data_IF_283427881769
#
_entry.id   IF_283427881769
#
_cell.length_a   1.000
_cell.length_b   1.000
_cell.length_c   1.000
_cell.angle_alpha   90.00
_cell.angle_beta   90.00
_cell.angle_gamma   90.00
#
_symmetry.space_group_name_H-M   'P 1'
#
loop_
_entity.id
_entity.type
_entity.pdbx_description
1 polymer ?
#
# COMPACT_ATOMS: atom_id res chain seq x y z
N UNK A 1 14.34 15.40 12.09
CA UNK A 1 12.26 14.85 12.24
C UNK A 1 12.88 13.80 12.92
N UNK A 2 11.67 13.23 13.75
CA UNK A 2 11.90 11.79 14.46
C UNK A 2 11.82 10.79 13.87
N UNK A 3 12.61 9.97 14.28
CA UNK A 3 12.75 8.58 13.73
C UNK A 3 11.27 8.17 13.41
N UNK A 4 11.78 7.49 12.44
CA UNK A 4 10.51 6.99 11.54
C UNK A 4 9.23 7.73 11.16
N UNK A 5 9.14 8.93 11.20
CA UNK A 5 8.36 9.88 10.63
C UNK A 5 8.53 9.47 8.86
N UNK A 6 9.36 9.27 8.36
CA UNK A 6 9.33 8.96 6.41
C UNK A 6 9.10 9.91 5.59
N UNK A 7 8.83 10.37 4.58
CA UNK A 7 9.31 11.61 3.56
C UNK A 7 7.70 12.15 3.84
N UNK A 8 6.79 11.09 4.01
CA UNK A 8 5.22 11.87 3.77
C UNK A 8 5.00 12.75 5.09
N UNK A 9 5.35 12.32 6.35
CA UNK A 9 5.27 13.14 7.19
C UNK A 9 5.32 14.59 7.57
N UNK A 10 7.14 14.93 6.52
CA UNK A 10 7.31 15.70 6.82
C UNK A 10 6.76 16.95 5.71
N UNK A 11 6.18 16.28 4.98
CA UNK A 11 5.61 17.18 3.88
C UNK A 11 4.23 17.27 4.48
N UNK A 12 3.79 18.71 4.61
CA UNK A 12 2.68 19.15 4.84
C UNK A 12 1.26 19.15 3.82
N UNK A 13 2.15 18.41 2.74
CA UNK A 13 1.06 17.98 1.45
C UNK A 13 1.52 16.65 0.62
N UNK A 14 0.54 15.95 1.29
CA UNK A 14 0.86 14.43 1.07
C UNK A 14 -0.97 13.89 1.30
N UNK A 15 -1.43 15.03 0.38
CA UNK A 15 -2.98 14.50 0.12
C UNK A 15 -3.54 13.19 0.19
N UNK A 16 -2.86 12.48 -0.75
CA UNK A 16 -2.71 11.04 -1.61
C UNK A 16 -3.35 9.90 -0.55
N UNK A 17 -2.52 10.17 0.42
CA UNK A 17 -2.54 8.81 1.69
C UNK A 17 -4.25 9.16 2.50
N UNK A 18 -4.55 10.40 2.35
CA UNK A 18 -5.82 10.61 3.24
C UNK A 18 -6.88 9.48 2.45
N UNK A 19 -8.20 9.48 2.61
CA UNK A 19 -9.37 8.21 2.76
C UNK A 19 -10.15 9.29 1.65
N UNK A 20 -10.04 10.57 2.06
CA UNK A 20 -10.92 11.75 0.92
C UNK A 20 -10.57 12.05 -0.18
N UNK A 21 -9.83 11.40 -0.12
CA UNK A 21 -8.44 12.21 -1.29
C UNK A 21 -9.37 12.18 -2.67
N UNK A 22 -9.43 12.62 -3.95
CA UNK A 22 -10.12 12.73 -4.84
C UNK A 22 -9.15 12.02 -5.94
N UNK A 23 -9.35 10.85 -6.58
CA UNK A 23 -8.94 10.27 -7.23
C UNK A 23 -8.98 9.92 -8.48
N UNK A 24 -10.34 10.43 -8.48
CA UNK A 24 -11.17 10.55 -9.91
C UNK A 24 -10.47 10.56 -11.06
N UNK A 25 -9.36 11.35 -10.87
CA UNK A 25 -8.31 11.87 -12.64
C UNK A 25 -7.62 10.94 -12.95
N UNK A 26 -7.16 10.10 -11.92
CA UNK A 26 -6.12 9.43 -11.59
C UNK A 26 -6.41 7.93 -12.63
N UNK A 27 -5.53 7.87 -13.51
CA UNK A 27 -5.42 7.00 -14.30
C UNK A 27 -5.61 5.47 -13.20
N UNK A 28 -6.32 4.21 -14.00
CA UNK A 28 -6.68 3.02 -13.64
C UNK A 28 -4.87 2.14 -13.84
N UNK A 29 -4.60 1.75 -12.96
CA UNK A 29 -2.92 0.75 -13.18
C UNK A 29 -3.69 -0.48 -13.02
N UNK A 30 -3.79 -1.37 -14.29
CA UNK A 30 -3.79 -2.08 -14.80
C UNK A 30 -2.80 -3.49 -14.72
N UNK A 31 -1.86 -3.02 -14.74
CA UNK A 31 -0.51 -3.70 -14.90
C UNK A 31 0.97 -3.14 -13.35
N UNK A 32 0.94 -3.63 -11.92
CA UNK A 32 1.69 -3.26 -11.23
C UNK A 32 3.16 -3.05 -11.48
N UNK A 33 3.55 -4.18 -12.49
CA UNK A 33 4.79 -4.19 -12.91
C UNK A 33 5.42 -3.40 -14.11
N UNK A 34 4.68 -2.80 -14.17
CA UNK A 34 4.78 -1.75 -15.36
C UNK A 34 5.06 -0.50 -14.73
N UNK A 35 6.66 -0.07 -15.65
CA UNK A 35 7.46 0.60 -14.84
C UNK A 35 6.54 2.16 -15.22
N UNK A 36 6.19 3.34 -14.35
CA UNK A 36 5.36 4.38 -14.72
C UNK A 36 6.68 5.14 -14.73
N UNK A 37 7.55 5.28 -14.20
CA UNK A 37 8.46 6.66 -14.23
C UNK A 37 10.29 6.03 -14.36
N UNK A 38 11.12 6.48 -15.11
CA UNK A 38 12.44 5.74 -14.48
C UNK A 38 13.74 7.02 -13.80
N UNK A 39 14.36 6.33 -13.30
CA UNK A 39 15.44 7.44 -12.45
C UNK A 39 15.36 7.25 -11.30
N UNK A 40 15.29 8.62 -10.41
CA UNK A 40 14.85 9.64 -9.11
C UNK A 40 13.46 10.02 -9.56
N UNK A 41 12.53 9.18 -8.83
CA UNK A 41 11.28 9.78 -8.57
C UNK A 41 10.44 8.78 -7.71
N UNK A 42 9.21 9.01 -7.42
CA UNK A 42 8.33 8.76 -6.80
C UNK A 42 6.86 8.62 -7.25
N UNK A 43 6.27 7.49 -6.66
CA UNK A 43 4.64 7.46 -7.30
C UNK A 43 3.60 7.23 -5.99
N UNK A 44 2.55 7.42 -6.00
CA UNK A 44 1.79 7.20 -5.25
C UNK A 44 0.60 6.36 -6.13
N UNK A 45 -0.10 4.81 -5.38
CA UNK A 45 -1.27 4.40 -6.04
C UNK A 45 -2.15 4.39 -4.73
N UNK A 46 -3.05 4.12 -5.01
CA UNK A 46 -4.25 4.15 -3.95
C UNK A 46 -5.21 3.11 -4.83
N UNK A 47 -5.09 2.48 -3.63
CA UNK A 47 -6.21 1.13 -3.62
C UNK A 47 -7.85 1.25 -3.10
N UNK A 48 -8.68 0.92 -3.26
CA UNK A 48 -9.69 0.91 -2.89
C UNK A 48 -10.20 -0.52 -2.81
N UNK A 49 -10.67 -1.19 -1.86
CA UNK A 49 -11.22 -2.30 -0.87
C UNK A 49 -12.33 -2.15 -1.05
N UNK A 50 -13.44 -2.77 -1.15
CA UNK A 50 -14.47 -3.51 -0.31
C UNK A 50 -14.50 -4.66 -0.24
N UNK A 51 -14.48 -5.08 1.43
CA UNK A 51 -14.66 -6.70 2.10
C UNK A 51 -15.76 -7.39 1.42
N UNK A 52 -15.82 -8.44 0.81
CA UNK A 52 -16.69 -9.27 0.57
C UNK A 52 -17.57 -9.99 1.66
N UNK A 53 -18.49 -10.71 1.78
CA UNK A 53 -19.63 -11.79 2.92
C UNK A 53 -18.61 -12.81 2.88
N UNK A 54 -17.76 -12.92 1.86
CA UNK A 54 -17.13 -14.61 1.37
C UNK A 54 -16.31 -14.56 0.45
N UNK A 55 -15.88 -15.56 0.62
CA UNK A 55 -14.60 -16.13 -0.37
C UNK A 55 -14.39 -17.13 -0.37
N UNK A 56 -14.49 -17.77 -1.89
CA UNK A 56 -14.91 -19.05 -2.31
C UNK A 56 -15.48 -19.70 -1.53
N UNK A 57 -16.64 -19.00 -0.80
CA UNK A 57 -17.59 -19.74 -0.26
C UNK A 57 -17.20 -19.85 1.25
N UNK A 58 -16.41 -19.43 1.63
CA UNK A 58 -16.11 -19.16 3.54
C UNK A 58 -16.45 -17.65 3.86
N UNK A 59 -17.20 -18.11 4.68
CA UNK A 59 -17.52 -16.64 5.32
C UNK A 59 -16.66 -15.90 6.21
N UNK A 60 -15.93 -14.92 5.71
CA UNK A 60 -14.58 -13.96 6.00
C UNK A 60 -15.11 -13.21 7.17
N UNK A 61 -16.21 -12.94 7.68
CA UNK A 61 -16.82 -11.57 8.49
C UNK A 61 -16.14 -12.24 10.50
N UNK A 62 -15.13 -11.43 10.60
CA UNK A 62 -14.58 -11.18 11.59
C UNK A 62 -13.02 -11.95 11.30
N UNK A 63 -12.79 -12.10 10.28
CA UNK A 63 -11.30 -12.57 9.35
C UNK A 63 -10.56 -11.12 9.94
N UNK A 64 -8.77 -11.66 9.90
CA UNK A 64 -7.99 -10.31 10.06
C UNK A 64 -7.61 -9.93 8.30
N UNK A 65 -7.42 -9.32 7.68
CA UNK A 65 -7.05 -9.27 6.34
C UNK A 65 -5.44 -8.09 6.79
N UNK A 66 -4.78 -8.75 5.11
CA UNK A 66 -3.29 -8.75 5.15
C UNK A 66 -3.52 -7.61 3.83
N UNK A 67 -2.76 -6.89 3.73
CA UNK A 67 -1.83 -6.60 2.57
C UNK A 67 -0.85 -6.94 2.28
N UNK A 68 -0.72 -8.06 1.22
CA UNK A 68 1.01 -8.31 0.86
C UNK A 68 1.21 -7.71 0.04
N UNK A 69 2.89 -7.37 -0.14
CA UNK A 69 3.29 -6.59 -0.86
C UNK A 69 4.65 -6.54 -1.08
N UNK A 70 5.92 -6.08 -2.55
CA UNK A 70 7.20 -6.29 -2.39
C UNK A 70 7.42 -4.89 -3.07
N UNK A 71 7.81 -3.96 -2.47
CA UNK A 71 8.31 -2.90 -3.53
C UNK A 71 10.06 -2.53 -3.46
N UNK A 72 10.86 -1.92 -4.60
CA UNK A 72 12.42 -1.51 -4.69
C UNK A 72 11.89 -0.07 -4.80
N UNK A 73 12.60 1.14 -4.32
CA UNK A 73 13.52 0.68 -2.83
C UNK A 73 13.15 1.15 -1.84
N UNK A 74 12.03 2.18 -1.51
CA UNK A 74 11.19 2.81 -0.62
C UNK A 74 9.82 2.70 -0.74
N UNK A 75 8.78 2.28 0.47
CA UNK A 75 7.51 2.24 0.17
C UNK A 75 7.24 2.59 1.56
N UNK A 76 5.92 3.56 1.47
CA UNK A 76 5.26 3.36 2.55
C UNK A 76 3.53 3.18 2.63
N UNK A 77 2.86 2.27 3.68
CA UNK A 77 1.88 2.01 3.07
C UNK A 77 0.53 2.39 4.22
N UNK A 78 -0.11 3.25 3.75
CA UNK A 78 -0.97 3.79 4.49
C UNK A 78 -2.64 2.97 3.91
N UNK A 79 -2.95 2.70 5.63
CA UNK A 79 -3.94 2.62 5.68
C UNK A 79 -5.56 3.25 6.04
N UNK A 80 -6.57 3.54 5.77
CA UNK A 80 -7.22 4.56 6.09
C UNK A 80 -6.51 5.62 6.90
N UNK A 81 -5.57 6.61 5.82
CA UNK A 81 -5.33 7.83 6.28
C UNK A 81 -3.92 7.67 7.35
N UNK A 82 -3.87 6.39 8.08
CA UNK A 82 -2.76 6.05 8.39
C UNK A 82 -2.21 5.03 8.73
N UNK A 83 -0.61 5.33 8.86
CA UNK A 83 0.76 4.53 8.81
C UNK A 83 1.64 3.91 10.42
N UNK A 84 1.37 2.89 10.14
CA UNK A 84 2.08 2.06 11.14
C UNK A 84 3.96 1.74 10.63
N UNK A 85 4.76 2.97 10.89
CA UNK A 85 5.88 2.79 10.98
C UNK A 85 6.46 1.58 10.57
N UNK A 86 6.05 0.62 11.81
CA UNK A 86 7.17 -0.71 11.81
C UNK A 86 6.72 -1.35 11.02
N UNK A 87 5.21 -1.62 10.61
CA UNK A 87 5.13 -2.51 9.17
C UNK A 87 4.62 -1.82 8.34
N UNK A 88 4.09 -0.56 8.49
CA UNK A 88 4.04 -0.11 7.00
C UNK A 88 5.18 0.76 5.84
N UNK A 89 6.64 0.78 6.45
CA UNK A 89 7.72 1.43 5.80
C UNK A 89 8.71 0.17 5.61
N UNK A 90 8.32 0.83 3.97
CA UNK A 90 9.94 -0.54 3.77
C UNK A 90 10.85 0.03 2.66
N UNK A 91 11.96 -0.52 3.09
CA UNK A 91 13.39 -0.12 2.66
C UNK A 91 13.83 -1.11 2.28
N UNK A 92 14.69 -0.61 1.20
CA UNK A 92 15.55 -2.35 0.55
C UNK A 92 15.23 -2.14 -0.89
N UNK A 93 15.79 -3.41 -1.15
CA UNK A 93 15.67 -3.63 -2.70
C UNK A 93 15.27 -5.02 -2.79
N UNK A 94 13.83 -5.53 -3.64
CA UNK A 94 13.07 -6.33 -3.28
C UNK A 94 12.53 -6.71 -2.04
N UNK A 95 12.38 -5.60 -1.24
CA UNK A 95 11.90 -6.00 -0.04
C UNK A 95 9.98 -6.68 0.07
N UNK A 96 9.74 -7.61 1.00
CA UNK A 96 8.72 -8.45 1.26
C UNK A 96 7.73 -7.37 2.42
N UNK A 97 6.72 -7.27 2.38
CA UNK A 97 6.07 -6.60 3.80
C UNK A 97 4.58 -6.86 3.56
N UNK A 98 4.09 -7.01 4.99
CA UNK A 98 2.94 -7.71 5.29
C UNK A 98 2.46 -6.40 6.34
N UNK A 99 1.18 -6.10 5.77
CA UNK A 99 0.59 -4.84 6.36
C UNK A 99 -0.94 -5.34 7.25
N UNK A 100 -1.09 -5.33 8.29
CA UNK A 100 -2.60 -5.92 8.59
C UNK A 100 -3.57 -4.43 7.98
N UNK A 101 -4.57 -4.68 7.55
CA UNK A 101 -5.67 -3.67 7.23
C UNK A 101 -7.05 -3.56 7.95
N UNK A 102 -7.49 -4.67 8.44
CA UNK A 102 -7.85 -4.46 9.34
C UNK A 102 -7.74 -5.85 10.17
N UNK A 103 -8.87 -5.62 11.40
CA UNK A 103 -8.32 -7.16 12.30
C UNK A 103 -9.61 -7.84 12.36
N UNK A 104 -10.62 -7.14 11.90
CA UNK A 104 -12.11 -7.90 12.17
C UNK A 104 -12.62 -7.04 10.54
N UNK A 105 -12.74 -7.96 10.03
CA UNK A 105 -13.24 -8.56 8.41
C UNK A 105 -14.87 -8.02 8.64
N UNK A 106 -15.43 -6.85 7.87
CA UNK A 106 -17.28 -7.02 8.23
C UNK A 106 -17.17 -6.58 6.47
N UNK A 107 -18.33 -7.21 6.42
CA UNK A 107 -18.79 -7.29 5.16
C UNK A 107 -19.12 -6.12 4.74
N UNK A 108 -19.11 -5.44 3.62
CA UNK A 108 -19.30 -4.34 2.74
C UNK A 108 -18.24 -3.21 3.27
N UNK A 109 -17.67 -3.57 4.22
CA UNK A 109 -16.32 -2.30 4.72
C UNK A 109 -15.86 -2.01 3.74
N UNK A 110 -15.33 -0.79 3.33
CA UNK A 110 -14.94 -0.17 2.48
C UNK A 110 -13.53 0.70 3.45
N UNK A 111 -12.32 0.21 2.48
CA UNK A 111 -11.17 0.52 2.84
C UNK A 111 -10.05 0.99 2.07
N UNK A 112 -9.28 2.31 1.93
CA UNK A 112 -8.40 2.65 0.92
C UNK A 112 -7.45 2.60 1.78
N UNK A 113 -6.15 2.49 0.83
CA UNK A 113 -4.65 1.64 0.73
C UNK A 113 -4.00 2.59 0.35
N UNK A 114 -3.38 3.46 0.85
CA UNK A 114 -2.63 4.57 -0.27
C UNK A 114 -0.94 3.87 0.05
N UNK A 115 -0.10 3.92 -1.22
CA UNK A 115 1.28 3.00 -1.27
C UNK A 115 2.05 4.41 -2.08
N UNK A 116 3.05 4.67 -1.31
CA UNK A 116 3.88 5.38 -2.14
C UNK A 116 5.39 4.64 -1.92
N UNK A 117 5.36 4.99 -3.54
CA UNK A 117 6.77 4.26 -3.93
C UNK A 117 7.84 4.71 -4.38
N UNK A 118 9.13 4.89 -3.71
CA UNK A 118 10.42 5.57 -4.35
C UNK A 118 11.32 4.85 -4.85
N UNK A 119 11.94 5.35 -6.18
CA UNK A 119 13.33 4.30 -6.47
C UNK A 119 14.24 5.61 -6.18
N UNK A 120 15.40 4.88 -5.86
CA UNK A 120 16.64 5.46 -5.58
C UNK A 120 17.93 6.26 -6.34
N UNK A 121 18.83 6.56 -5.94
CA UNK A 121 19.68 7.25 -7.21
C UNK A 121 20.01 6.37 -7.71
N UNK A 122 20.44 4.77 -7.61
CA UNK A 122 21.27 3.83 -8.04
C UNK A 122 20.02 3.19 -8.97
N UNK A 123 18.94 3.71 -9.12
CA UNK A 123 18.23 3.34 -10.29
C UNK A 123 18.17 4.17 -11.67
N UNK A 124 19.28 4.76 -11.69
CA UNK A 124 19.44 5.68 -12.68
C UNK A 124 20.47 4.95 -13.71
N UNK A 125 20.28 5.28 -15.10
CA UNK A 125 19.59 5.88 -16.08
C UNK A 125 18.24 4.84 -16.24
N UNK A 126 17.95 3.76 -15.80
CA UNK A 126 16.80 3.01 -16.41
C UNK A 126 16.12 2.33 -15.06
N UNK A 127 16.11 2.99 -14.32
CA UNK A 127 15.36 2.24 -12.64
C UNK A 127 14.27 2.77 -12.97
N UNK A 128 12.86 1.98 -12.76
CA UNK A 128 11.54 2.18 -12.85
C UNK A 128 11.43 1.74 -11.53
N UNK A 129 9.60 2.57 -11.33
CA UNK A 129 9.12 2.09 -9.86
C UNK A 129 8.35 0.86 -9.90
N UNK A 130 9.02 -0.01 -8.91
CA UNK A 130 8.36 -1.12 -9.00
C UNK A 130 7.67 -1.89 -7.98
N UNK A 131 6.46 -1.76 -7.69
CA UNK A 131 5.67 -3.10 -7.06
C UNK A 131 5.09 -4.72 -8.14
N UNK A 132 6.42 -5.12 -7.33
CA UNK A 132 6.65 -6.51 -7.88
C UNK A 132 5.05 -7.43 -7.78
N UNK A 133 4.25 -7.36 -6.22
CA UNK A 133 2.95 -7.99 -6.04
C UNK A 133 1.78 -6.99 -5.37
N UNK A 134 1.15 -7.19 -5.67
CA UNK A 134 0.44 -6.49 -4.42
C UNK A 134 -1.32 -7.56 -4.35
N UNK A 135 -1.57 -8.09 -3.12
CA UNK A 135 -2.55 -9.05 -3.23
C UNK A 135 -2.97 -9.61 -1.49
N UNK A 136 -4.47 -9.50 -1.28
CA UNK A 136 -5.09 -9.64 0.09
C UNK A 136 -4.93 -11.02 0.47
N UNK A 137 -4.30 -11.11 1.71
CA UNK A 137 -4.16 -12.43 2.73
C UNK A 137 -5.34 -12.59 3.94
N UNK A 138 -6.35 -13.17 3.62
CA UNK A 138 -7.35 -13.53 4.95
C UNK A 138 -7.26 -14.59 5.83
N UNK A 139 -7.13 -14.33 6.82
CA UNK A 139 -6.99 -15.23 8.13
C UNK A 139 -7.60 -15.33 9.08
N UNK A 140 -8.16 -16.16 9.16
CA UNK A 140 -9.21 -16.48 10.84
C UNK A 140 -8.90 -16.65 11.63
N UNK A 141 -9.51 -15.74 12.81
CA UNK A 141 -9.33 -15.39 13.61
C UNK A 141 -9.46 -16.82 14.86
N UNK A 142 -8.82 -16.63 16.11
CA UNK A 142 -9.05 -17.86 16.97
C UNK A 142 -9.82 -17.42 17.59
N UNK A 143 -10.86 -18.02 17.67
CA UNK A 143 -12.17 -17.46 19.07
C UNK A 143 -12.13 -18.50 19.84
#
# INVERSE_FOLDING_TARGET
>A
GEPNEGLTSKLSSSPPRLIDYDDSNWPICTDIRQSLSEGFTFAWYRIKIRIPNQIKGTNINGYRVFLETNFDNYGEIWVNGTIDRTTGTIVGINSQQRVEITDAAASDQDLVVACLVLNGPLAEPRGGIFIRYCYLAFEATDN
#
